data_IF_228786362166
#
_entry.id   IF_228786362166
#
_cell.length_a   1.000
_cell.length_b   1.000
_cell.length_c   1.000
_cell.angle_alpha   90.00
_cell.angle_beta   90.00
_cell.angle_gamma   90.00
#
_symmetry.space_group_name_H-M   'P 1'
#
loop_
_entity.id
_entity.type
_entity.pdbx_description
1 polymer ?
#
# COMPACT_ATOMS: atom_id res chain seq x y z
N UNK A 1 16.23 45.70 12.72
CA UNK A 1 15.53 45.40 14.06
C UNK A 1 15.49 44.01 13.47
N UNK A 2 16.25 42.55 14.15
CA UNK A 2 16.64 41.98 15.13
C UNK A 2 15.91 41.11 15.79
N UNK A 3 16.36 39.88 15.29
CA UNK A 3 16.47 38.72 16.13
C UNK A 3 14.88 38.02 16.86
N UNK A 4 14.63 37.30 16.71
CA UNK A 4 13.99 36.62 17.54
C UNK A 4 14.61 35.01 17.27
N UNK A 5 15.95 34.56 17.84
CA UNK A 5 16.89 33.26 18.42
C UNK A 5 16.25 32.83 19.34
N UNK A 6 15.29 31.80 18.94
CA UNK A 6 14.59 30.90 19.67
C UNK A 6 15.37 30.21 20.54
N UNK A 7 15.83 30.49 21.55
CA UNK A 7 16.40 29.87 22.75
C UNK A 7 15.63 28.92 23.18
N UNK A 8 16.13 27.27 22.41
CA UNK A 8 15.23 26.15 23.24
C UNK A 8 16.40 25.97 24.65
N UNK A 9 15.80 26.24 25.24
CA UNK A 9 16.24 25.24 26.67
C UNK A 9 17.24 24.38 26.90
N UNK A 10 18.15 24.09 27.16
CA UNK A 10 19.17 22.86 27.19
C UNK A 10 18.54 21.93 27.52
N UNK A 11 17.61 21.93 28.25
CA UNK A 11 16.21 21.00 28.87
C UNK A 11 15.73 20.21 28.24
N UNK A 12 15.19 21.36 26.95
CA UNK A 12 14.13 21.07 26.05
C UNK A 12 14.82 20.31 25.28
N UNK A 13 16.14 20.07 24.73
CA UNK A 13 17.05 19.69 24.15
C UNK A 13 17.26 18.33 24.17
N UNK A 14 18.01 18.16 25.28
CA UNK A 14 18.07 16.73 26.11
C UNK A 14 16.64 15.99 26.48
N UNK A 15 15.49 16.70 26.61
CA UNK A 15 14.41 15.64 26.42
C UNK A 15 14.10 15.73 25.15
N UNK A 16 14.04 15.99 23.99
CA UNK A 16 13.68 15.74 22.41
C UNK A 16 15.01 14.45 22.13
N UNK A 17 16.32 14.43 22.78
CA UNK A 17 16.64 13.80 22.53
C UNK A 17 16.87 12.43 23.46
N UNK A 18 15.99 12.66 24.48
CA UNK A 18 15.70 11.11 25.36
C UNK A 18 14.44 10.66 24.87
N UNK A 19 13.46 11.08 24.33
CA UNK A 19 12.40 10.69 23.30
C UNK A 19 12.72 10.04 21.90
N UNK A 20 14.02 10.73 21.62
CA UNK A 20 14.52 10.19 19.77
C UNK A 20 14.65 9.18 20.63
N UNK A 21 15.82 8.65 21.67
CA UNK A 21 16.62 7.54 21.96
C UNK A 21 15.57 6.57 22.59
N UNK A 22 14.85 6.73 23.47
CA UNK A 22 13.71 6.07 23.62
C UNK A 22 12.60 5.46 22.68
N UNK A 23 12.31 6.22 21.22
CA UNK A 23 11.56 6.07 20.21
C UNK A 23 12.80 4.78 19.27
N UNK A 24 14.04 4.93 19.60
CA UNK A 24 14.92 4.25 18.80
C UNK A 24 14.56 2.91 19.47
N UNK A 25 14.93 2.46 20.56
CA UNK A 25 14.87 1.62 20.83
C UNK A 25 13.56 0.89 21.23
N UNK A 26 12.05 1.38 20.92
CA UNK A 26 10.99 0.44 20.79
C UNK A 26 11.00 0.22 19.44
N UNK A 27 11.42 1.29 18.22
CA UNK A 27 11.40 0.70 16.96
C UNK A 27 12.53 -0.89 16.66
N UNK A 28 13.62 -0.68 17.04
CA UNK A 28 14.27 -1.74 17.28
C UNK A 28 13.76 -3.25 17.71
N UNK A 29 13.42 -3.13 19.11
CA UNK A 29 12.75 -4.22 19.86
C UNK A 29 11.53 -4.71 18.79
N UNK A 30 10.67 -3.62 18.25
CA UNK A 30 10.03 -4.83 17.32
C UNK A 30 10.36 -5.11 15.98
N UNK A 31 11.26 -4.65 15.40
CA UNK A 31 11.89 -5.08 14.36
C UNK A 31 12.86 -5.86 14.63
N UNK A 32 13.21 -6.08 15.60
CA UNK A 32 14.20 -7.51 16.16
C UNK A 32 13.11 -8.74 16.22
N UNK A 33 11.76 -8.46 16.96
CA UNK A 33 11.16 -9.59 16.76
C UNK A 33 10.28 -10.06 15.66
N UNK A 34 9.90 -9.02 14.55
CA UNK A 34 9.70 -9.22 13.42
C UNK A 34 10.85 -9.92 12.05
N UNK A 35 12.15 -9.30 12.52
CA UNK A 35 13.07 -9.78 12.02
C UNK A 35 13.37 -11.33 12.33
N UNK A 36 13.06 -12.00 13.42
CA UNK A 36 13.08 -13.59 14.43
C UNK A 36 11.74 -14.23 13.53
N UNK A 37 10.78 -13.58 13.33
CA UNK A 37 9.74 -13.87 12.66
C UNK A 37 9.46 -14.12 11.15
N UNK A 38 10.38 -13.71 10.47
CA UNK A 38 10.83 -13.36 8.82
C UNK A 38 12.00 -14.22 8.42
N UNK A 39 12.79 -14.86 9.42
CA UNK A 39 13.67 -15.43 8.96
C UNK A 39 13.62 -17.07 8.08
N UNK A 40 12.33 -17.45 8.63
CA UNK A 40 12.46 -18.78 7.57
C UNK A 40 11.07 -18.78 6.39
N UNK A 41 11.51 -17.66 6.20
CA UNK A 41 10.37 -16.91 4.69
C UNK A 41 9.45 -15.98 5.10
N UNK A 42 8.15 -15.74 4.38
CA UNK A 42 7.25 -14.64 4.65
C UNK A 42 6.47 -14.83 5.91
N UNK A 43 6.30 -14.10 7.36
CA UNK A 43 6.00 -14.38 8.14
C UNK A 43 4.09 -14.91 8.28
N UNK A 44 3.85 -16.18 9.06
CA UNK A 44 2.47 -16.19 8.56
C UNK A 44 1.61 -15.66 9.45
N UNK A 45 1.42 -14.36 9.38
CA UNK A 45 0.56 -13.41 10.19
C UNK A 45 -0.65 -13.59 10.37
N UNK A 46 -1.47 -14.66 9.30
CA UNK A 46 -2.69 -14.63 9.64
C UNK A 46 -3.12 -16.14 10.81
N UNK A 47 -1.68 -16.52 11.13
CA UNK A 47 -1.81 -17.97 12.18
C UNK A 47 -1.65 -17.14 13.91
N UNK A 48 -1.03 -16.04 13.56
CA UNK A 48 -0.75 -15.25 14.78
C UNK A 48 -2.17 -14.51 15.40
N UNK A 49 -2.57 -14.99 16.69
CA UNK A 49 -2.97 -14.09 17.24
C UNK A 49 -2.96 -13.93 19.03
N UNK A 50 -2.19 -12.84 19.15
CA UNK A 50 -1.73 -12.68 20.36
C UNK A 50 -1.95 -11.02 20.54
N UNK A 51 -2.39 -11.04 22.15
CA UNK A 51 -3.03 -10.41 22.81
C UNK A 51 -2.62 -8.79 22.25
N UNK A 52 -3.70 -7.76 22.21
CA UNK A 52 -3.52 -6.36 21.87
C UNK A 52 -2.87 -5.73 22.71
N UNK A 53 -1.30 -4.90 22.73
CA UNK A 53 -0.61 -4.34 23.35
C UNK A 53 -0.66 -2.75 23.76
N UNK A 54 -2.04 -2.29 22.50
CA UNK A 54 -1.62 -0.78 22.67
C UNK A 54 -1.90 -0.31 21.11
N UNK A 55 -1.89 1.24 20.96
CA UNK A 55 -1.53 1.83 19.64
C UNK A 55 -0.06 2.40 19.76
N UNK A 56 0.73 1.89 18.56
CA UNK A 56 1.82 2.65 18.38
C UNK A 56 1.81 4.43 17.52
N UNK A 57 2.25 4.98 18.21
CA UNK A 57 2.71 6.51 16.97
C UNK A 57 3.15 6.10 15.61
N UNK A 58 2.53 5.08 15.12
CA UNK A 58 3.14 4.38 13.90
C UNK A 58 2.11 5.04 12.75
N UNK A 59 2.52 5.44 11.62
CA UNK A 59 1.40 5.77 10.49
C UNK A 59 2.02 5.97 8.96
N UNK A 60 1.10 5.17 8.09
CA UNK A 60 1.42 5.20 6.92
C UNK A 60 0.76 6.09 5.81
N UNK A 61 1.22 7.24 5.53
CA UNK A 61 0.68 8.27 4.90
C UNK A 61 0.16 8.13 3.86
N UNK A 62 -1.04 8.96 2.60
CA UNK A 62 -1.32 8.36 1.24
C UNK A 62 -0.08 8.14 0.56
N UNK A 63 0.79 9.15 0.73
CA UNK A 63 2.22 8.75 -0.05
C UNK A 63 3.28 7.54 0.06
N UNK A 64 2.87 6.56 0.71
CA UNK A 64 3.74 5.57 1.14
C UNK A 64 4.44 5.12 1.99
N UNK A 65 4.78 6.88 2.54
CA UNK A 65 5.76 7.03 3.85
C UNK A 65 5.01 6.73 4.93
N UNK A 66 5.94 5.84 5.69
CA UNK A 66 6.15 5.62 6.61
C UNK A 66 6.69 6.62 7.93
N UNK A 67 5.62 6.94 9.18
CA UNK A 67 6.46 7.60 10.17
C UNK A 67 6.46 6.46 11.26
N UNK A 68 7.27 6.78 12.14
CA UNK A 68 7.34 6.65 13.96
C UNK A 68 7.56 7.84 14.75
N UNK A 69 6.62 8.33 15.66
CA UNK A 69 6.59 9.78 16.36
C UNK A 69 6.93 10.60 15.29
N UNK A 70 5.72 10.80 14.49
CA UNK A 70 5.87 12.24 13.26
C UNK A 70 7.18 12.07 12.63
N UNK A 71 8.61 10.95 12.51
CA UNK A 71 9.27 10.93 11.86
C UNK A 71 9.22 10.02 10.94
N UNK A 72 9.86 10.39 10.06
CA UNK A 72 9.74 9.50 8.47
C UNK A 72 10.90 8.24 9.17
N UNK A 73 10.52 7.26 8.62
CA UNK A 73 11.37 6.28 8.41
C UNK A 73 12.37 6.06 7.39
N UNK A 74 13.44 6.89 7.34
CA UNK A 74 14.17 6.61 6.05
C UNK A 74 15.01 4.79 5.44
N UNK A 75 14.95 3.89 6.41
CA UNK A 75 15.23 2.90 5.81
C UNK A 75 14.66 2.16 5.60
N UNK A 76 14.91 1.99 4.12
CA UNK A 76 13.63 1.01 3.61
C UNK A 76 13.79 -0.62 3.55
N UNK A 77 14.85 -0.89 4.19
CA UNK A 77 15.12 -2.24 4.73
C UNK A 77 13.85 -2.66 6.28
N UNK A 78 13.73 -1.81 7.14
CA UNK A 78 13.31 -1.74 7.78
C UNK A 78 11.46 -1.43 7.66
N UNK A 79 10.86 -0.65 6.69
CA UNK A 79 10.11 -0.89 6.20
C UNK A 79 9.42 -1.99 5.62
N UNK A 80 10.15 -2.47 5.17
CA UNK A 80 9.90 -3.59 4.40
C UNK A 80 9.77 -4.98 5.61
N UNK A 81 10.63 -4.86 6.64
CA UNK A 81 10.62 -5.28 7.46
C UNK A 81 8.51 -5.84 8.31
N UNK A 82 8.52 -3.99 8.80
CA UNK A 82 7.08 -3.54 9.10
C UNK A 82 6.02 -4.27 7.94
N UNK A 83 6.20 -4.14 7.08
CA UNK A 83 5.21 -4.16 5.92
C UNK A 83 5.02 -5.84 6.09
N UNK A 84 6.11 -6.69 6.39
CA UNK A 84 5.89 -8.03 6.20
C UNK A 84 4.98 -8.63 7.60
N UNK A 85 4.93 -8.29 8.31
CA UNK A 85 4.12 -8.33 9.78
C UNK A 85 3.15 -7.54 10.06
N UNK A 86 2.53 -7.01 8.64
CA UNK A 86 1.29 -5.86 9.06
C UNK A 86 -0.02 -6.76 8.08
N UNK A 87 -1.06 -6.52 9.06
CA UNK A 87 -2.31 -7.47 9.49
C UNK A 87 -3.30 -5.66 9.40
N UNK A 88 -4.24 -6.51 8.63
CA UNK A 88 -5.59 -5.83 8.56
C UNK A 88 -6.77 -6.44 9.29
N UNK A 89 -7.64 -5.70 9.94
CA UNK A 89 -8.80 -6.69 11.05
C UNK A 89 -10.02 -5.40 11.07
N UNK A 90 -11.10 -5.71 10.21
CA UNK A 90 -11.84 -4.87 10.25
C UNK A 90 -11.11 -3.19 9.07
N UNK A 91 -11.59 -2.41 9.51
CA UNK A 91 -10.72 -1.07 9.37
C UNK A 91 -9.85 -0.74 9.99
N UNK A 92 -8.80 -1.46 10.99
CA UNK A 92 -7.67 -1.22 11.78
C UNK A 92 -7.26 -1.76 11.18
N UNK A 93 -5.32 -1.84 10.99
CA UNK A 93 -4.50 -1.69 10.82
C UNK A 93 -3.76 -2.19 12.17
N UNK A 94 -2.66 -3.09 11.95
CA UNK A 94 -2.00 -3.83 13.22
C UNK A 94 -0.59 -4.00 12.59
N UNK A 95 0.91 -4.04 13.30
CA UNK A 95 1.75 -4.92 13.35
C UNK A 95 1.22 -5.86 14.40
N UNK A 96 1.85 -7.14 13.51
CA UNK A 96 1.71 -8.50 14.43
C UNK A 96 3.02 -9.45 14.90
N UNK A 97 3.18 -9.80 15.52
CA UNK A 97 4.22 -10.47 15.73
C UNK A 97 3.61 -11.86 16.87
N UNK A 98 4.12 -13.23 16.64
CA UNK A 98 4.34 -14.02 17.48
C UNK A 98 3.12 -14.04 19.02
N UNK A 99 4.18 -12.56 19.48
CA UNK A 99 3.72 -12.48 20.87
C UNK A 99 2.99 -10.41 21.60
N UNK A 100 2.68 -10.22 20.28
CA UNK A 100 1.95 -8.67 20.49
C UNK A 100 1.33 -8.34 19.03
N UNK A 101 0.61 -7.55 19.26
CA UNK A 101 -0.82 -6.79 18.69
C UNK A 101 -0.50 -5.71 18.69
N UNK A 102 0.03 -4.77 17.18
CA UNK A 102 0.13 -3.25 18.09
C UNK A 102 -0.70 -2.46 16.78
N UNK A 103 -1.66 -1.42 17.44
CA UNK A 103 -2.44 -0.59 16.21
C UNK A 103 -1.68 0.04 15.16
N UNK A 104 -1.98 0.31 14.16
CA UNK A 104 -1.29 1.79 13.18
C UNK A 104 -2.27 2.12 12.96
N UNK A 105 -1.88 3.56 12.29
CA UNK A 105 -2.59 4.45 11.36
C UNK A 105 -2.39 4.11 10.23
N UNK A 106 -3.42 4.37 8.89
CA UNK A 106 -3.09 4.08 7.52
C UNK A 106 -3.71 5.21 7.23
N UNK A 107 -3.34 5.79 6.17
CA UNK A 107 -4.56 6.97 5.96
C UNK A 107 -5.52 6.83 4.80
N UNK A 108 -4.50 5.69 3.53
CA UNK A 108 -5.50 5.37 2.57
C UNK A 108 -4.86 3.72 2.34
N UNK A 109 -4.32 3.55 1.72
CA UNK A 109 -3.68 1.86 1.69
C UNK A 109 -2.47 2.21 2.18
N UNK A 110 -1.89 0.78 2.69
CA UNK A 110 -0.94 0.46 3.63
C UNK A 110 0.62 0.08 2.51
N UNK A 111 0.05 0.11 1.11
CA UNK A 111 1.30 -0.18 -0.45
C UNK A 111 0.71 0.71 -0.80
N UNK A 112 1.58 1.54 -2.20
CA UNK A 112 1.86 1.51 -3.41
C UNK A 112 2.18 1.07 -4.24
N UNK A 113 1.12 1.16 -5.71
CA UNK A 113 1.81 -0.08 -6.42
C UNK A 113 2.33 1.07 -7.46
N UNK A 114 3.80 1.02 -7.73
CA UNK A 114 4.74 1.73 -8.63
C UNK A 114 5.71 1.33 -9.98
N UNK A 115 5.41 0.25 -9.74
CA UNK A 115 5.77 -0.38 -11.20
C UNK A 115 4.31 -1.42 -12.30
N UNK A 116 4.43 -1.15 -12.87
CA UNK A 116 3.65 -1.91 -14.07
C UNK A 116 4.47 -2.70 -15.28
N UNK A 117 4.39 -3.74 -15.45
CA UNK A 117 4.29 -5.02 -16.02
C UNK A 117 3.71 -5.41 -16.97
N UNK A 118 3.93 -5.83 -18.09
CA UNK A 118 3.11 -6.56 -18.84
C UNK A 118 3.16 -7.91 -19.44
N UNK A 119 2.66 -8.98 -19.38
CA UNK A 119 3.29 -10.45 -19.34
C UNK A 119 2.36 -10.93 -20.32
N UNK A 120 2.48 -11.19 -21.75
CA UNK A 120 2.11 -12.40 -23.05
C UNK A 120 2.37 -13.53 -22.33
N UNK A 121 1.51 -14.40 -22.07
CA UNK A 121 1.66 -16.16 -22.03
C UNK A 121 2.71 -16.48 -23.22
N UNK A 122 1.81 -16.12 -24.53
CA UNK A 122 2.61 -16.67 -25.82
C UNK A 122 3.03 -15.54 -26.67
N UNK A 123 3.71 -14.85 -25.69
CA UNK A 123 4.53 -13.80 -26.67
C UNK A 123 3.93 -12.80 -27.69
N UNK A 124 3.15 -12.79 -28.19
CA UNK A 124 2.47 -11.91 -29.56
C UNK A 124 0.96 -11.76 -29.47
N UNK A 125 0.78 -11.15 -28.33
CA UNK A 125 -0.83 -10.84 -28.30
C UNK A 125 -0.87 -9.19 -28.54
N UNK A 126 -1.56 -8.78 -29.13
CA UNK A 126 -2.20 -7.53 -29.40
C UNK A 126 -2.40 -6.61 -27.59
N UNK A 127 -1.31 -5.43 -27.42
CA UNK A 127 -2.13 -4.82 -25.95
C UNK A 127 -3.73 -4.61 -25.70
N UNK A 128 -4.09 -4.96 -24.80
CA UNK A 128 -5.40 -5.09 -24.49
C UNK A 128 -6.14 -6.70 -24.77
N UNK A 129 -5.51 -7.57 -24.99
CA UNK A 129 -5.97 -8.72 -25.40
C UNK A 129 -6.40 -9.28 -24.16
N UNK A 130 -7.48 -10.45 -23.59
CA UNK A 130 -7.51 -11.12 -22.62
C UNK A 130 -6.72 -12.14 -21.90
N UNK A 131 -5.44 -12.11 -22.80
CA UNK A 131 -4.52 -13.06 -22.96
C UNK A 131 -3.59 -12.44 -21.77
N UNK A 132 -3.45 -11.01 -22.21
CA UNK A 132 -2.21 -10.18 -21.13
C UNK A 132 -2.63 -10.48 -19.27
N UNK A 133 -1.13 -10.27 -18.99
CA UNK A 133 -1.18 -10.05 -17.41
C UNK A 133 -0.55 -9.39 -17.05
N UNK A 134 -1.15 -8.51 -16.25
CA UNK A 134 -0.97 -6.68 -15.54
C UNK A 134 0.11 -7.58 -14.09
N UNK A 135 1.29 -6.97 -13.92
CA UNK A 135 2.03 -7.62 -13.02
C UNK A 135 2.55 -6.17 -12.13
N UNK A 136 1.71 -5.59 -10.78
CA UNK A 136 2.50 -4.82 -10.34
C UNK A 136 3.30 -5.44 -8.82
N UNK A 137 4.29 -4.05 -9.05
CA UNK A 137 5.38 -4.08 -8.32
C UNK A 137 4.92 -2.75 -7.10
N UNK A 138 4.89 -3.53 -5.41
CA UNK A 138 4.74 -2.36 -4.80
C UNK A 138 5.78 -1.39 -4.03
N UNK A 139 5.86 -0.52 -3.22
CA UNK A 139 6.83 0.40 -2.81
C UNK A 139 7.91 -0.45 -1.75
N UNK A 140 6.91 -1.78 -1.66
CA UNK A 140 7.96 -3.06 -0.26
C UNK A 140 8.22 -4.00 -1.26
N UNK A 141 8.53 -3.93 -2.75
CA UNK A 141 9.20 -5.19 -3.38
C UNK A 141 8.11 -6.16 -3.53
N UNK A 142 6.84 -6.20 -3.28
CA UNK A 142 6.05 -7.36 -3.45
C UNK A 142 5.61 -7.54 -5.01
N UNK A 143 5.58 -8.37 -5.35
CA UNK A 143 4.84 -8.59 -6.93
C UNK A 143 4.06 -9.08 -7.12
N UNK A 144 2.92 -8.32 -7.66
CA UNK A 144 1.46 -9.33 -7.43
C UNK A 144 1.32 -9.74 -9.26
N UNK A 145 0.48 -10.55 -9.85
CA UNK A 145 -0.11 -10.86 -10.62
C UNK A 145 -1.46 -10.55 -10.55
N UNK A 146 -2.32 -9.43 -11.78
CA UNK A 146 -3.47 -9.19 -11.25
C UNK A 146 -4.20 -9.95 -11.86
N UNK A 147 -5.56 -10.11 -11.55
CA UNK A 147 -6.26 -11.67 -11.94
C UNK A 147 -7.41 -12.06 -10.99
N UNK A 148 -7.74 -13.13 -10.95
CA UNK A 148 -8.64 -13.81 -9.62
C UNK A 148 -8.28 -13.31 -8.32
N UNK A 149 -6.80 -13.89 -7.86
CA UNK A 149 -6.35 -13.86 -6.75
C UNK A 149 -6.35 -12.05 -6.37
N UNK A 150 -5.62 -11.49 -7.21
CA UNK A 150 -5.03 -9.91 -7.46
C UNK A 150 -5.58 -9.23 -7.43
N UNK A 151 -7.22 -8.78 -7.37
CA UNK A 151 -7.97 -7.58 -8.18
C UNK A 151 -7.51 -6.41 -8.05
N UNK A 152 -8.00 -5.93 -9.27
CA UNK A 152 -8.10 -4.87 -9.21
C UNK A 152 -9.22 -4.28 -9.02
N UNK A 153 -9.63 -3.04 -8.21
CA UNK A 153 -10.71 -2.02 -7.97
C UNK A 153 -10.68 -0.71 -7.59
N UNK A 154 -11.62 0.08 -8.41
CA UNK A 154 -11.51 1.27 -8.87
C UNK A 154 -12.68 2.12 -7.74
N UNK A 155 -12.50 2.77 -6.78
CA UNK A 155 -13.09 4.12 -5.97
C UNK A 155 -13.07 4.97 -6.39
N UNK A 156 -14.65 5.56 -6.00
CA UNK A 156 -14.36 7.17 -6.51
C UNK A 156 -13.39 8.26 -5.56
N UNK A 157 -12.99 9.29 -6.33
CA UNK A 157 -12.36 9.97 -5.60
C UNK A 157 -12.80 11.36 -5.32
N UNK A 158 -13.78 11.33 -4.42
CA UNK A 158 -14.38 12.04 -4.09
C UNK A 158 -13.54 14.02 -3.76
N UNK A 159 -12.55 13.74 -3.83
CA UNK A 159 -11.60 14.90 -3.77
C UNK A 159 -11.21 15.30 -5.20
N UNK A 160 -11.61 15.33 -5.79
CA UNK A 160 -11.15 15.44 -7.93
C UNK A 160 -12.23 14.81 -8.22
N UNK A 161 -13.03 14.11 -7.97
CA UNK A 161 -14.83 13.50 -8.96
C UNK A 161 -13.94 12.64 -9.65
N UNK A 162 -12.44 11.74 -9.69
CA UNK A 162 -11.82 10.80 -10.47
C UNK A 162 -11.81 9.68 -9.77
N UNK A 163 -11.15 8.47 -10.45
CA UNK A 163 -11.26 6.91 -9.85
C UNK A 163 -10.22 7.00 -8.92
N UNK A 164 -9.88 6.27 -7.80
CA UNK A 164 -8.96 5.77 -6.82
C UNK A 164 -8.51 3.94 -7.34
N UNK A 165 -7.67 3.66 -8.43
CA UNK A 165 -7.31 2.43 -8.55
C UNK A 165 -6.94 1.62 -6.97
N UNK A 166 -7.43 0.06 -7.14
CA UNK A 166 -6.15 -0.21 -6.20
C UNK A 166 -6.38 -1.85 -6.28
N UNK A 167 -4.78 -2.15 -6.41
CA UNK A 167 -4.78 -3.77 -6.51
C UNK A 167 -4.51 -4.65 -5.30
N UNK A 168 -5.37 -5.87 -4.90
CA UNK A 168 -4.67 -6.59 -3.90
C UNK A 168 -3.73 -7.34 -3.86
N UNK A 169 -2.89 -7.41 -2.89
CA UNK A 169 -1.97 -7.63 -2.96
C UNK A 169 -1.69 -8.83 -1.91
N UNK A 170 -1.95 -9.01 -0.41
CA UNK A 170 -2.73 -10.36 0.46
C UNK A 170 -3.58 -10.05 1.64
N UNK A 171 -4.34 -10.87 1.76
CA UNK A 171 -5.15 -11.18 2.44
C UNK A 171 -6.15 -9.75 2.48
N UNK A 172 -6.10 -8.90 3.65
CA UNK A 172 -7.12 -7.59 3.16
C UNK A 172 -6.07 -6.79 3.13
N UNK A 173 -4.66 -6.27 2.49
CA UNK A 173 -3.84 -5.43 2.18
C UNK A 173 -4.02 -5.41 0.56
N UNK A 174 -3.87 -3.77 0.30
CA UNK A 174 -4.16 -3.18 -0.90
C UNK A 174 -3.14 -2.06 -1.24
N UNK A 175 -2.40 -2.43 -2.38
CA UNK A 175 -2.25 -1.28 -2.54
C UNK A 175 -2.46 -0.05 -3.91
N UNK A 176 -2.35 1.30 -3.49
CA UNK A 176 -3.13 2.40 -4.41
C UNK A 176 -2.65 2.38 -5.73
N UNK A 177 -2.21 2.19 -6.84
CA UNK A 177 -1.90 2.50 -8.31
C UNK A 177 -1.70 3.80 -8.46
N UNK A 178 -0.39 3.97 -8.29
CA UNK A 178 0.44 5.66 -8.39
C UNK A 178 -0.68 6.56 -9.26
N UNK A 179 -0.36 7.39 -9.49
CA UNK A 179 -1.05 8.35 -10.82
C UNK A 179 -0.57 8.36 -12.31
N UNK A 180 0.93 8.42 -11.99
CA UNK A 180 1.28 7.59 -13.27
C UNK A 180 1.17 6.42 -14.03
N UNK A 181 1.28 5.24 -13.12
CA UNK A 181 0.76 3.90 -13.24
C UNK A 181 -0.98 3.88 -13.98
N UNK A 182 -1.68 4.63 -13.60
CA UNK A 182 -3.14 5.15 -14.04
C UNK A 182 -3.18 5.52 -14.92
N UNK A 183 -2.58 6.41 -15.29
CA UNK A 183 -2.70 6.50 -17.03
C UNK A 183 -2.44 5.57 -17.96
N UNK A 184 -0.79 4.96 -17.54
CA UNK A 184 -0.87 3.53 -18.54
C UNK A 184 -1.53 2.77 -17.86
N UNK A 185 -2.47 2.11 -17.10
CA UNK A 185 -3.97 1.41 -17.04
C UNK A 185 -5.18 1.65 -17.87
N UNK A 186 -4.98 3.21 -18.25
CA UNK A 186 -6.29 3.94 -18.83
C UNK A 186 -5.84 3.67 -20.34
N UNK A 187 -4.41 3.72 -20.72
CA UNK A 187 -4.21 3.30 -22.42
C UNK A 187 -4.53 1.80 -22.62
N UNK A 188 -3.98 1.21 -21.33
CA UNK A 188 -4.31 -0.47 -21.63
C UNK A 188 -5.97 -1.02 -21.47
N UNK A 189 -6.74 -0.11 -20.94
CA UNK A 189 -8.60 0.03 -21.14
C UNK A 189 -9.04 -0.57 -21.84
N UNK A 190 -9.79 -1.38 -22.37
CA UNK A 190 -10.66 -1.62 -22.82
C UNK A 190 -12.29 -1.33 -22.94
N UNK A 191 -13.36 -1.57 -23.89
CA UNK A 191 -15.06 -1.56 -23.82
C UNK A 191 -15.19 -2.89 -23.83
N UNK A 192 -16.00 -3.49 -22.43
CA UNK A 192 -16.25 -4.45 -22.39
C UNK A 192 -18.32 -4.69 -22.33
N UNK A 193 -18.97 -5.19 -22.68
CA UNK A 193 -20.33 -5.82 -22.16
C UNK A 193 -20.20 -6.53 -20.73
N UNK A 194 -20.53 -5.66 -19.81
CA UNK A 194 -20.87 -6.58 -18.19
C UNK A 194 -22.46 -6.20 -18.05
N UNK A 195 -23.11 -7.21 -18.36
CA UNK A 195 -24.34 -7.37 -18.03
C UNK A 195 -25.63 -6.56 -18.57
N UNK A 196 -25.48 -6.29 -19.76
CA UNK A 196 -25.93 -5.40 -20.64
C UNK A 196 -25.58 -4.18 -20.83
N UNK A 197 -24.74 -3.58 -19.79
CA UNK A 197 -24.21 -2.06 -19.34
C UNK A 197 -22.33 -2.36 -20.36
N UNK A 198 -22.31 -1.53 -21.40
CA UNK A 198 -21.14 -0.96 -22.51
C UNK A 198 -20.10 -0.39 -20.56
N UNK A 199 -19.42 -1.25 -20.04
CA UNK A 199 -18.28 -0.87 -19.44
C UNK A 199 -17.00 -0.41 -20.00
N UNK A 200 -16.25 0.73 -20.02
CA UNK A 200 -14.49 0.74 -20.14
C UNK A 200 -14.27 0.10 -18.40
N UNK A 201 -12.87 -0.98 -18.89
CA UNK A 201 -12.32 -1.19 -17.82
C UNK A 201 -11.03 -1.85 -18.14
N UNK A 202 -10.20 -2.61 -17.11
CA UNK A 202 -9.02 -3.09 -17.70
C UNK A 202 -9.18 -4.55 -17.54
N UNK A 203 -8.42 -5.98 -18.46
CA UNK A 203 -8.56 -6.68 -19.11
C UNK A 203 -6.54 -7.39 -18.46
N UNK A 204 -6.92 -8.54 -17.47
CA UNK A 204 -5.42 -9.11 -16.95
C UNK A 204 -5.93 -10.26 -16.80
N UNK A 205 -5.24 -11.58 -17.17
CA UNK A 205 -5.05 -12.86 -16.92
C UNK A 205 -6.47 -13.45 -16.44
N UNK A 206 -7.52 -12.63 -18.29
CA UNK A 206 -9.07 -13.72 -18.75
C UNK A 206 -9.90 -13.10 -17.40
N UNK A 207 -9.16 -12.34 -16.57
CA UNK A 207 -10.30 -11.51 -15.87
C UNK A 207 -10.82 -10.05 -16.76
N UNK A 208 -11.61 -9.21 -16.23
CA UNK A 208 -11.69 -7.81 -16.90
C UNK A 208 -12.26 -7.20 -15.13
N UNK A 209 -11.65 -6.41 -14.77
CA UNK A 209 -11.62 -5.12 -13.93
C UNK A 209 -12.89 -4.20 -14.55
N UNK A 210 -13.99 -3.91 -14.33
CA UNK A 210 -15.02 -2.45 -14.39
C UNK A 210 -14.45 -1.73 -14.13
N UNK A 211 -14.61 -0.64 -14.49
CA UNK A 211 -13.50 0.99 -14.39
C UNK A 211 -14.82 1.98 -13.75
N UNK A 212 -15.40 2.15 -15.66
CA UNK A 212 -16.61 3.16 -15.15
C UNK A 212 -17.30 3.11 -16.68
N UNK A 213 -19.11 2.71 -16.63
CA UNK A 213 -19.56 3.40 -17.64
C UNK A 213 -18.63 4.10 -18.82
N UNK A 214 -19.03 2.83 -20.40
CA UNK A 214 -18.46 4.01 -21.34
C UNK A 214 -18.54 5.04 -21.58
N UNK A 215 -19.89 5.24 -21.61
CA UNK A 215 -20.94 6.49 -21.80
C UNK A 215 -20.29 7.87 -20.54
N UNK A 216 -19.82 7.60 -19.77
CA UNK A 216 -19.53 8.94 -19.00
C UNK A 216 -18.07 9.49 -19.58
N UNK A 217 -17.46 8.45 -20.19
CA UNK A 217 -15.81 8.86 -20.74
C UNK A 217 -15.96 9.98 -22.26
N UNK A 218 -16.87 9.39 -22.91
CA UNK A 218 -17.24 10.43 -23.87
C UNK A 218 -17.85 12.44 -23.39
N UNK A 219 -18.66 12.15 -22.19
CA UNK A 219 -18.78 13.55 -21.90
C UNK A 219 -17.50 14.12 -21.22
N UNK A 220 -16.13 13.82 -21.26
CA UNK A 220 -15.00 14.38 -20.64
C UNK A 220 -13.90 14.27 -21.90
N UNK A 221 -14.24 14.02 -23.44
CA UNK A 221 -13.60 14.23 -24.89
C UNK A 221 -13.91 15.19 -25.51
#
# INVERSE_FOLDING_TARGET
MLHLICHHSRAQIAAMAQETEQARHGLDAIAGVAREASRKGPPPVHLWNPPFCGDLDMRIASDGTWFYLKTPIGRAALVKLFASVLKREGDRYFLVTPVEKCGIVVDDAPFLAVELNTESPDGDHPQGSAAQALKFRTNVDDWVLCGSEHRLRFEPDVATGGLKPYVHVRRDLWAKVTRALFYDLVELGEERDVNGVRMFGIASDREFFAMTPADSLREFM
#
